data_IF_815021965739
#
_entry.id   IF_815021965739
#
_cell.length_a   1.000
_cell.length_b   1.000
_cell.length_c   1.000
_cell.angle_alpha   90.00
_cell.angle_beta   90.00
_cell.angle_gamma   90.00
#
_symmetry.space_group_name_H-M   'P 1'
#
loop_
_entity.id
_entity.type
_entity.pdbx_description
1 polymer ?
#
# COMPACT_ATOMS: atom_id res chain seq x y z
N UNK A 1 -36.80 -16.29 26.30
CA UNK A 1 -35.70 -15.42 25.75
C UNK A 1 -34.54 -16.38 25.03
N UNK A 2 -35.00 -17.10 24.02
CA UNK A 2 -33.36 -17.79 23.43
C UNK A 2 -33.39 -17.67 22.40
N UNK A 3 -33.84 -16.44 21.55
CA UNK A 3 -33.85 -16.34 20.12
C UNK A 3 -32.56 -15.82 19.50
N UNK A 4 -31.75 -15.22 20.39
CA UNK A 4 -30.32 -14.70 20.16
C UNK A 4 -29.25 -15.30 19.76
N UNK A 5 -29.01 -16.67 20.54
CA UNK A 5 -28.21 -17.46 20.45
C UNK A 5 -28.21 -18.64 18.97
N UNK A 6 -29.38 -19.07 18.52
CA UNK A 6 -29.67 -19.67 17.21
C UNK A 6 -29.53 -18.80 16.22
N UNK A 7 -28.65 -17.63 15.80
CA UNK A 7 -28.82 -16.65 14.58
C UNK A 7 -27.29 -17.27 14.02
N UNK A 8 -27.56 -18.23 12.88
CA UNK A 8 -26.72 -18.50 12.08
C UNK A 8 -25.44 -17.76 11.93
N UNK A 9 -25.23 -16.36 12.12
CA UNK A 9 -24.45 -15.23 11.50
C UNK A 9 -23.58 -15.31 13.06
N UNK A 10 -24.29 -15.22 14.37
CA UNK A 10 -23.72 -14.98 15.13
C UNK A 10 -22.47 -16.28 15.37
N UNK A 11 -22.89 -17.66 15.04
CA UNK A 11 -22.50 -18.82 15.64
C UNK A 11 -21.19 -18.75 14.41
N UNK A 12 -21.05 -18.56 13.28
CA UNK A 12 -20.58 -18.59 12.71
C UNK A 12 -19.35 -17.08 12.90
N UNK A 13 -19.54 -15.87 13.31
CA UNK A 13 -18.59 -15.21 14.29
C UNK A 13 -18.12 -15.25 15.39
N UNK A 14 -18.83 -16.43 16.27
CA UNK A 14 -18.31 -17.38 16.87
C UNK A 14 -16.76 -17.97 16.57
N UNK A 15 -17.15 -18.85 15.83
CA UNK A 15 -16.41 -19.66 15.10
C UNK A 15 -14.89 -19.07 14.58
N UNK A 16 -15.05 -17.99 13.91
CA UNK A 16 -14.01 -17.16 13.09
C UNK A 16 -13.25 -16.64 14.48
N UNK A 17 -14.14 -15.97 15.53
CA UNK A 17 -13.40 -15.49 16.87
C UNK A 17 -12.28 -16.19 17.51
N UNK A 18 -13.14 -17.81 17.66
CA UNK A 18 -11.71 -18.48 17.86
C UNK A 18 -11.07 -19.13 17.57
N UNK A 19 -10.75 -18.69 15.94
CA UNK A 19 -9.50 -19.25 15.55
C UNK A 19 -8.24 -18.41 15.17
N UNK A 20 -7.30 -18.94 15.50
CA UNK A 20 -5.88 -17.88 16.10
C UNK A 20 -5.80 -17.33 14.71
N UNK A 21 -6.05 -17.78 13.30
CA UNK A 21 -5.39 -17.35 12.23
C UNK A 21 -6.69 -15.81 12.10
N UNK A 22 -7.60 -15.90 12.71
CA UNK A 22 -8.17 -14.95 12.67
C UNK A 22 -7.17 -13.42 13.46
N UNK A 23 -6.99 -13.42 14.72
CA UNK A 23 -6.07 -12.53 15.61
C UNK A 23 -4.75 -12.20 14.51
N UNK A 24 -3.98 -13.33 14.23
CA UNK A 24 -3.31 -13.07 13.52
C UNK A 24 -3.36 -12.01 11.84
N UNK A 25 -4.10 -12.05 11.64
CA UNK A 25 -4.76 -11.25 10.39
C UNK A 25 -4.98 -9.50 10.72
N UNK A 26 -5.78 -9.81 12.09
CA UNK A 26 -6.31 -8.60 13.08
C UNK A 26 -4.98 -7.66 13.35
N UNK A 27 -4.02 -8.25 13.80
CA UNK A 27 -2.61 -7.90 14.43
C UNK A 27 -1.35 -7.74 13.87
N UNK A 28 -1.23 -8.60 13.12
CA UNK A 28 0.21 -8.31 12.37
C UNK A 28 0.56 -7.24 11.32
N UNK A 29 -0.13 -7.01 10.64
CA UNK A 29 -0.22 -6.02 9.82
C UNK A 29 -0.30 -4.49 10.27
N UNK A 30 -1.47 -4.08 11.38
CA UNK A 30 -1.25 -3.31 12.27
C UNK A 30 -0.14 -2.76 13.33
N UNK A 31 0.44 -4.23 13.77
CA UNK A 31 1.49 -4.12 14.28
C UNK A 31 2.91 -3.50 13.67
N UNK A 32 3.03 -3.94 12.37
CA UNK A 32 4.02 -3.74 11.46
C UNK A 32 3.78 -2.03 11.42
N UNK A 33 2.53 -1.80 10.64
CA UNK A 33 2.31 -0.01 10.73
C UNK A 33 2.06 1.00 12.10
N UNK A 34 2.20 -0.05 13.09
CA UNK A 34 2.61 1.25 14.66
C UNK A 34 3.88 0.75 15.08
N UNK A 35 5.11 0.22 14.43
CA UNK A 35 6.38 0.08 14.46
C UNK A 35 6.61 1.11 13.34
N UNK A 36 6.32 1.03 12.36
CA UNK A 36 6.89 1.80 11.21
C UNK A 36 6.90 3.20 11.75
N UNK A 37 5.53 3.69 12.34
CA UNK A 37 5.11 4.88 12.76
C UNK A 37 5.78 5.30 13.75
N UNK A 38 6.34 4.15 15.16
CA UNK A 38 7.19 4.62 15.66
C UNK A 38 8.46 4.94 15.52
N UNK A 39 9.04 4.24 14.64
CA UNK A 39 10.76 4.05 13.73
C UNK A 39 10.87 5.11 13.24
N UNK A 40 9.72 5.79 12.38
CA UNK A 40 10.01 7.22 11.60
C UNK A 40 9.49 8.39 12.61
N UNK A 41 8.92 8.59 13.71
CA UNK A 41 9.08 9.58 14.60
C UNK A 41 10.09 9.60 15.57
N UNK A 42 10.97 8.34 15.77
CA UNK A 42 11.75 8.45 16.93
C UNK A 42 13.21 8.67 15.80
N UNK A 43 13.51 7.89 14.71
CA UNK A 43 14.79 7.77 13.97
C UNK A 43 14.98 9.08 12.72
N UNK A 44 13.93 9.91 12.41
CA UNK A 44 14.08 10.79 11.63
C UNK A 44 13.41 10.01 10.32
N UNK A 45 13.63 11.69 9.52
CA UNK A 45 13.24 11.03 7.62
C UNK A 45 13.55 9.87 6.86
N UNK A 46 14.97 10.02 7.42
CA UNK A 46 15.74 8.67 6.85
C UNK A 46 15.55 6.92 6.85
N UNK A 47 14.70 7.11 8.39
CA UNK A 47 14.10 5.75 8.59
C UNK A 47 12.74 5.76 8.67
N UNK A 48 11.93 6.83 8.31
CA UNK A 48 10.70 7.40 7.71
C UNK A 48 10.63 6.40 6.10
N UNK A 49 11.53 7.45 5.70
CA UNK A 49 11.91 6.62 3.80
C UNK A 49 12.14 5.27 4.28
N UNK A 50 13.40 4.72 5.02
CA UNK A 50 13.43 3.24 4.62
C UNK A 50 12.47 2.52 5.29
N UNK A 51 11.35 2.55 5.97
CA UNK A 51 10.21 2.25 6.54
C UNK A 51 8.52 2.23 5.67
N UNK A 52 8.75 2.91 4.72
CA UNK A 52 7.62 3.67 3.87
C UNK A 52 7.88 2.95 2.71
N UNK A 53 9.47 2.14 2.10
CA UNK A 53 9.19 1.46 0.95
C UNK A 53 8.58 -0.06 1.54
N UNK A 54 9.09 -0.33 3.01
CA UNK A 54 8.51 -1.83 3.02
C UNK A 54 7.14 -2.38 2.93
N UNK A 55 6.69 -3.58 2.84
CA UNK A 55 5.53 -3.52 1.89
C UNK A 55 4.44 -4.48 3.60
N UNK A 56 4.57 -2.96 4.04
CA UNK A 56 4.03 -3.04 5.65
C UNK A 56 2.08 -3.60 5.47
N UNK A 57 1.54 -3.55 4.60
CA UNK A 57 0.25 -3.72 4.43
C UNK A 57 -0.43 -4.67 3.75
N UNK A 58 0.72 -4.57 2.51
CA UNK A 58 0.53 -5.39 1.42
C UNK A 58 1.19 -6.63 1.39
N UNK A 59 2.19 -6.78 2.38
CA UNK A 59 3.08 -7.73 2.39
C UNK A 59 2.51 -8.71 3.00
N UNK A 60 1.59 -8.47 4.39
CA UNK A 60 0.71 -9.27 5.58
C UNK A 60 -0.17 -10.32 4.59
N UNK A 61 -1.01 -9.26 3.79
CA UNK A 61 -2.14 -10.01 2.70
C UNK A 61 -1.57 -10.91 1.72
N UNK A 62 -0.44 -10.73 0.69
CA UNK A 62 0.16 -11.47 0.28
C UNK A 62 0.73 -12.79 0.87
N UNK A 63 0.95 -12.60 1.96
CA UNK A 63 1.34 -13.74 3.05
C UNK A 63 0.62 -14.54 3.23
N UNK A 64 -0.42 -14.38 3.45
CA UNK A 64 -2.00 -14.66 4.08
C UNK A 64 -2.45 -15.68 2.46
N UNK A 65 -2.72 -14.83 1.40
CA UNK A 65 -3.05 -15.44 0.03
C UNK A 65 -2.36 -16.83 0.14
N UNK A 66 -0.89 -16.48 0.28
CA UNK A 66 0.40 -17.73 -0.19
C UNK A 66 0.02 -18.90 0.76
N UNK A 67 -0.67 -18.63 2.35
CA UNK A 67 -0.70 -19.57 3.11
C UNK A 67 -2.07 -20.17 3.27
N UNK A 68 -2.84 -19.38 3.26
CA UNK A 68 -4.18 -19.72 2.94
C UNK A 68 -4.95 -20.51 1.62
N UNK A 69 -4.40 -19.63 0.66
CA UNK A 69 -5.26 -20.00 -0.74
C UNK A 69 -3.55 -20.59 -1.56
N UNK A 70 -2.71 -21.04 -1.10
CA UNK A 70 -1.67 -21.38 -1.50
C UNK A 70 -0.59 -20.40 -2.36
N UNK A 71 0.70 -21.10 -2.56
CA UNK A 71 1.73 -20.33 -2.89
C UNK A 71 1.02 -20.32 -4.47
N UNK A 72 0.85 -20.78 -5.50
CA UNK A 72 0.68 -20.27 -6.92
C UNK A 72 -0.36 -19.11 -6.74
N UNK A 73 -1.78 -19.15 -5.77
CA UNK A 73 -2.18 -18.15 -5.42
C UNK A 73 -1.58 -16.63 -4.90
N UNK A 74 -0.31 -16.99 -3.98
CA UNK A 74 0.11 -15.50 -3.34
C UNK A 74 1.24 -15.54 -5.05
N UNK A 75 1.61 -15.65 -5.65
CA UNK A 75 2.68 -15.18 -6.74
C UNK A 75 1.68 -14.85 -7.49
N UNK A 76 0.51 -15.04 -8.36
CA UNK A 76 -0.55 -14.31 -8.96
C UNK A 76 -0.84 -13.10 -8.74
N UNK A 77 -1.26 -13.14 -7.20
CA UNK A 77 -1.54 -11.71 -6.26
C UNK A 77 -0.51 -11.16 -6.70
N UNK A 78 0.72 -11.44 -6.37
CA UNK A 78 1.95 -10.56 -5.68
C UNK A 78 2.18 -10.24 -7.71
N UNK A 79 2.25 -10.75 -8.85
CA UNK A 79 2.25 -10.19 -10.23
C UNK A 79 0.76 -8.85 -10.51
N UNK A 80 -0.12 -9.53 -9.58
CA UNK A 80 -1.51 -8.24 -9.66
C UNK A 80 -0.99 -7.65 -8.85
N UNK A 81 -0.55 -7.47 -8.02
CA UNK A 81 -0.16 -6.63 -6.97
C UNK A 81 0.94 -5.19 -7.49
N UNK A 82 1.47 -5.78 -8.88
CA UNK A 82 2.26 -4.81 -9.40
C UNK A 82 1.89 -3.93 -10.51
N UNK A 83 0.69 -4.58 -11.06
CA UNK A 83 0.07 -3.76 -11.57
C UNK A 83 -1.31 -2.82 -11.09
N UNK A 84 -1.00 -3.24 -10.08
CA UNK A 84 -2.18 -2.53 -9.03
C UNK A 84 -0.99 -1.41 -8.44
N UNK A 85 -0.09 -1.15 -9.13
CA UNK A 85 0.75 0.18 -8.44
C UNK A 85 0.39 1.47 -9.53
N UNK A 86 -0.19 0.50 -10.72
CA UNK A 86 -0.56 1.80 -11.78
C UNK A 86 -1.73 2.22 -11.51
N UNK A 87 -3.03 1.86 -10.36
CA UNK A 87 -3.74 2.25 -9.61
C UNK A 87 -3.78 3.16 -9.22
N UNK A 88 -2.34 3.01 -8.02
CA UNK A 88 -2.31 3.87 -6.68
C UNK A 88 -1.27 4.97 -7.05
N UNK A 89 -0.93 5.18 -8.36
CA UNK A 89 0.02 6.44 -9.26
C UNK A 89 -1.43 6.94 -10.03
N UNK A 90 -2.54 6.59 -10.25
CA UNK A 90 -3.94 7.35 -10.31
C UNK A 90 -4.07 8.10 -9.77
N UNK A 91 -4.61 7.22 -8.47
CA UNK A 91 -5.10 7.80 -7.32
C UNK A 91 -4.03 8.80 -6.66
N UNK A 92 -2.84 8.80 -6.95
CA UNK A 92 -1.71 9.74 -6.46
C UNK A 92 -1.52 10.93 -7.25
N UNK A 93 -1.76 10.84 -8.71
CA UNK A 93 -1.62 12.16 -9.45
C UNK A 93 -3.45 12.92 -9.41
N UNK A 94 -4.64 12.00 -9.31
CA UNK A 94 -5.41 12.81 -8.99
C UNK A 94 -5.84 13.41 -8.38
N UNK A 95 -5.53 12.96 -7.16
CA UNK A 95 -5.71 13.59 -5.37
C UNK A 95 -4.53 14.83 -5.93
N UNK A 96 -3.04 14.73 -5.96
CA UNK A 96 -2.21 15.92 -6.10
C UNK A 96 -2.80 17.07 -7.15
N UNK A 97 -3.30 16.86 -8.28
CA UNK A 97 -4.15 18.00 -9.23
C UNK A 97 -5.50 18.20 -8.50
N UNK A 98 -5.72 17.72 -8.14
CA UNK A 98 -7.30 18.17 -7.41
C UNK A 98 -6.82 19.03 -6.41
N UNK A 99 -5.81 18.65 -5.50
CA UNK A 99 -5.01 19.81 -4.45
C UNK A 99 -4.51 20.93 -4.76
N UNK A 100 -3.48 20.82 -5.80
CA UNK A 100 -3.04 21.82 -6.73
C UNK A 100 -4.16 23.23 -6.91
N UNK A 101 -5.35 22.63 -7.88
CA UNK A 101 -6.18 23.73 -8.53
C UNK A 101 -6.88 24.08 -6.97
N UNK A 102 -7.20 23.95 -6.01
CA UNK A 102 -7.83 24.58 -4.50
C UNK A 102 -8.75 23.96 -3.97
N UNK A 103 -8.55 22.50 -4.26
CA UNK A 103 -9.67 21.45 -4.10
C UNK A 103 -9.51 21.22 -2.26
N UNK A 104 -10.40 20.65 -1.95
CA UNK A 104 -10.24 20.56 -0.27
C UNK A 104 -9.52 19.17 -0.32
N UNK A 105 -9.21 19.09 1.33
CA UNK A 105 -8.40 17.43 1.34
C UNK A 105 -9.65 16.20 1.17
N UNK A 106 -10.56 16.41 1.55
CA UNK A 106 -11.97 15.36 1.10
C UNK A 106 -12.56 15.58 -0.36
N UNK A 107 -12.28 16.33 -1.42
CA UNK A 107 -12.28 16.74 -2.32
C UNK A 107 -11.48 15.96 -3.44
N UNK A 108 -10.54 16.04 -2.91
CA UNK A 108 -8.98 15.48 -3.56
C UNK A 108 -8.99 13.96 -3.31
N UNK A 109 -9.16 13.39 -2.04
CA UNK A 109 -9.38 12.14 -1.52
C UNK A 109 -10.13 11.71 -2.12
N UNK A 110 -11.92 11.98 -2.50
CA UNK A 110 -12.72 11.23 -3.53
C UNK A 110 -12.00 11.13 -4.30
N UNK A 111 -11.51 11.83 -5.35
CA UNK A 111 -11.09 12.32 -6.66
C UNK A 111 -10.02 11.31 -6.98
N UNK A 112 -9.37 10.91 -6.14
CA UNK A 112 -8.11 10.00 -5.31
C UNK A 112 -8.69 8.70 -5.91
N UNK A 113 -9.78 8.70 -4.77
CA UNK A 113 -9.91 6.82 -4.73
C UNK A 113 -11.32 6.37 -5.95
N UNK A 114 -11.73 7.71 -6.60
CA UNK A 114 -12.33 7.22 -7.27
C UNK A 114 -11.14 6.71 -8.79
N UNK A 115 -10.37 7.58 -8.99
CA UNK A 115 -9.28 6.95 -10.00
C UNK A 115 -8.75 5.78 -9.78
N UNK A 116 -8.58 5.72 -8.53
CA UNK A 116 -7.87 4.27 -7.87
C UNK A 116 -8.66 3.34 -8.65
N UNK A 117 -9.98 3.27 -7.97
CA UNK A 117 -11.41 2.24 -8.22
C UNK A 117 -11.93 2.34 -9.87
N UNK A 118 -11.74 3.32 -10.55
CA UNK A 118 -11.75 3.05 -12.22
C UNK A 118 -10.75 2.43 -13.05
N UNK A 119 -9.41 3.03 -12.48
CA UNK A 119 -7.82 2.22 -12.88
C UNK A 119 -7.96 0.20 -12.90
N UNK A 120 -8.48 0.21 -11.26
CA UNK A 120 -8.24 -1.27 -10.76
C UNK A 120 -9.57 -2.12 -11.45
N UNK A 121 -10.90 -1.00 -11.53
CA UNK A 121 -11.21 -1.71 -13.04
C UNK A 121 -11.27 -2.26 -14.67
N UNK A 122 -10.95 -0.89 -14.92
CA UNK A 122 -9.85 -1.37 -15.74
C UNK A 122 -9.05 -2.62 -15.90
N UNK A 123 -8.09 -1.97 -15.24
CA UNK A 123 -6.89 -3.28 -15.46
C UNK A 123 -7.46 -4.48 -15.27
N UNK A 124 -8.39 -5.16 -14.32
CA UNK A 124 -8.94 -6.15 -14.25
C UNK A 124 -9.92 -6.39 -15.17
N UNK A 125 -10.52 -5.61 -16.03
CA UNK A 125 -11.17 -5.89 -17.11
C UNK A 125 -10.05 -6.63 -18.10
N UNK A 126 -8.93 -6.26 -18.64
CA UNK A 126 -7.86 -6.17 -19.61
C UNK A 126 -7.16 -7.53 -18.80
N UNK A 127 -7.02 -7.70 -17.98
CA UNK A 127 -6.49 -9.20 -17.43
C UNK A 127 -7.54 -10.12 -17.56
N UNK A 128 -8.45 -10.12 -17.95
CA UNK A 128 -9.72 -11.08 -17.95
C UNK A 128 -9.24 -11.67 -19.59
N UNK A 129 -8.93 -10.87 -20.52
CA UNK A 129 -8.23 -11.64 -21.60
C UNK A 129 -7.18 -11.96 -22.18
N UNK A 130 -6.16 -11.28 -20.51
CA UNK A 130 -5.06 -11.39 -21.12
C UNK A 130 -3.91 -11.55 -19.72
N UNK A 131 -3.51 -12.35 -19.81
CA UNK A 131 -2.22 -12.94 -18.35
C UNK A 131 -0.82 -12.25 -18.68
N UNK A 132 -0.52 -11.47 -17.82
CA UNK A 132 0.55 -10.25 -17.96
C UNK A 132 1.61 -11.02 -17.84
N UNK A 133 2.54 -10.97 -18.33
CA UNK A 133 4.37 -11.65 -18.05
C UNK A 133 4.62 -10.23 -17.03
N UNK A 134 5.91 -11.35 -15.99
CA UNK A 134 6.43 -10.38 -15.38
C UNK A 134 7.11 -9.26 -15.88
N UNK A 135 7.19 -8.99 -17.02
CA UNK A 135 8.08 -7.89 -17.51
C UNK A 135 6.98 -6.78 -17.98
N UNK A 136 5.79 -7.67 -18.45
CA UNK A 136 5.04 -6.02 -18.35
C UNK A 136 4.40 -6.06 -17.30
N UNK A 137 4.43 -6.24 -16.13
CA UNK A 137 3.57 -6.21 -15.11
C UNK A 137 4.32 -5.01 -14.23
N UNK A 138 6.32 -5.80 -14.59
CA UNK A 138 7.03 -4.55 -14.18
C UNK A 138 6.78 -3.12 -14.85
N UNK A 139 6.88 -3.46 -16.15
CA UNK A 139 6.94 -2.16 -17.27
C UNK A 139 5.53 -1.47 -17.02
N UNK A 140 5.07 -2.21 -16.47
CA UNK A 140 3.08 -1.14 -15.78
C UNK A 140 3.26 -0.79 -14.68
N UNK A 141 3.70 -0.90 -13.75
CA UNK A 141 3.76 -1.19 -12.37
C UNK A 141 4.65 -0.33 -12.05
N UNK A 142 6.18 0.10 -12.46
CA UNK A 142 7.21 0.53 -12.18
C UNK A 142 6.85 1.65 -13.02
N UNK A 143 6.60 1.27 -14.40
CA UNK A 143 6.65 2.75 -15.49
C UNK A 143 5.53 3.49 -15.05
N UNK A 144 4.36 3.31 -14.25
CA UNK A 144 3.55 3.94 -14.04
C UNK A 144 3.56 4.82 -12.55
N UNK A 145 4.84 4.57 -11.82
CA UNK A 145 5.48 5.09 -11.05
C UNK A 145 6.51 6.22 -11.47
N UNK A 146 7.15 6.18 -11.92
CA UNK A 146 8.12 7.34 -13.19
C UNK A 146 7.22 8.04 -13.74
N UNK A 147 5.92 7.56 -14.63
CA UNK A 147 5.49 8.69 -15.32
C UNK A 147 4.37 9.35 -14.18
N UNK A 148 3.91 8.87 -12.97
CA UNK A 148 3.20 9.44 -11.41
C UNK A 148 3.84 10.82 -11.58
N UNK A 149 5.39 10.65 -11.07
CA UNK A 149 6.27 11.69 -10.33
C UNK A 149 6.54 12.60 -11.12
N UNK A 150 6.85 12.16 -12.28
CA UNK A 150 6.71 13.11 -13.76
C UNK A 150 5.41 13.86 -14.07
N UNK A 151 4.51 13.68 -13.75
CA UNK A 151 3.14 14.08 -13.67
C UNK A 151 2.49 14.70 -12.70
N UNK A 152 3.14 14.76 -11.67
CA UNK A 152 3.16 15.67 -10.66
C UNK A 152 3.07 17.44 -10.72
N UNK A 153 1.93 18.32 -10.31
CA UNK A 153 1.83 18.92 -10.42
C UNK A 153 3.26 19.97 -9.76
N UNK A 154 3.48 21.10 -10.46
CA UNK A 154 4.31 21.88 -10.07
C UNK A 154 4.58 21.97 -8.60
N UNK A 155 5.82 22.32 -7.91
CA UNK A 155 5.88 22.52 -6.85
C UNK A 155 5.67 24.30 -6.72
N UNK A 156 4.98 24.41 -5.49
CA UNK A 156 4.93 25.91 -5.12
C UNK A 156 5.89 26.07 -4.08
N UNK A 157 6.47 27.43 -3.94
CA UNK A 157 6.93 27.64 -2.94
C UNK A 157 6.21 27.52 -1.54
N UNK A 158 7.27 26.67 -0.65
CA UNK A 158 6.94 25.82 0.36
C UNK A 158 6.78 27.00 1.18
N UNK A 159 5.88 27.35 2.13
CA UNK A 159 5.74 28.33 2.95
C UNK A 159 6.20 27.54 4.25
N UNK A 160 7.21 27.58 4.67
CA UNK A 160 8.29 26.67 5.37
C UNK A 160 7.66 26.96 6.93
N UNK A 161 6.72 25.88 6.91
CA UNK A 161 5.89 25.26 8.28
C UNK A 161 6.72 23.80 8.64
N UNK A 162 7.10 24.03 10.18
CA UNK A 162 7.16 22.72 10.61
C UNK A 162 6.48 22.25 10.46
N UNK A 163 6.54 20.89 10.11
CA UNK A 163 5.37 19.65 9.58
C UNK A 163 5.01 19.26 11.24
N UNK A 164 3.26 19.51 11.34
CA UNK A 164 2.74 19.66 12.53
C UNK A 164 2.79 18.16 13.07
N UNK A 165 2.36 18.12 14.33
CA UNK A 165 2.19 16.73 14.86
C UNK A 165 0.65 16.01 14.53
N UNK A 166 1.39 14.57 14.13
CA UNK A 166 -0.18 13.95 13.81
C UNK A 166 -1.05 13.78 15.03
N UNK A 167 -2.30 14.25 15.07
CA UNK A 167 -3.31 14.28 15.84
C UNK A 167 -3.44 12.53 16.78
N UNK A 168 -3.75 12.45 17.85
CA UNK A 168 -3.91 11.33 18.36
C UNK A 168 -4.44 10.24 18.12
N UNK A 169 -5.51 10.54 17.51
CA UNK A 169 -6.52 9.89 16.55
C UNK A 169 -5.48 9.14 15.31
N UNK A 170 -4.29 9.71 15.08
CA UNK A 170 -4.19 9.53 13.61
C UNK A 170 -3.86 7.64 13.24
N UNK A 171 -2.75 7.30 14.55
CA UNK A 171 -2.15 6.09 14.77
C UNK A 171 -3.50 5.22 14.82
N UNK A 172 -4.39 5.36 15.48
CA UNK A 172 -5.56 4.49 16.13
C UNK A 172 -6.16 4.25 14.42
N UNK A 173 -6.81 5.26 13.86
CA UNK A 173 -7.06 5.12 12.68
C UNK A 173 -6.52 4.33 11.52
N UNK A 174 -5.39 4.40 11.57
CA UNK A 174 -4.12 4.15 10.62
C UNK A 174 -4.59 2.19 10.88
N UNK A 175 -4.27 2.26 12.01
CA UNK A 175 -4.34 0.72 12.37
C UNK A 175 -5.80 -0.06 12.34
N UNK A 176 -6.69 0.48 12.94
CA UNK A 176 -8.46 0.17 12.42
C UNK A 176 -8.58 -0.04 10.55
N UNK A 177 -8.33 0.94 9.84
CA UNK A 177 -8.06 0.27 8.69
C UNK A 177 -7.51 -0.07 7.84
N UNK A 178 -6.13 -0.24 8.61
CA UNK A 178 -5.46 -1.34 8.05
C UNK A 178 -5.89 -2.97 8.25
N UNK A 179 -6.44 -3.28 9.95
CA UNK A 179 -6.85 -4.46 10.20
C UNK A 179 -8.09 -4.60 9.49
N UNK A 180 -9.12 -4.06 9.38
CA UNK A 180 -10.37 -4.08 8.30
C UNK A 180 -9.59 -4.05 6.79
N UNK A 181 -8.87 -3.79 6.41
CA UNK A 181 -8.61 -4.08 5.03
C UNK A 181 -7.76 -5.29 4.37
N UNK A 182 -7.20 -5.83 5.36
CA UNK A 182 -6.13 -6.79 5.41
C UNK A 182 -7.57 -8.42 5.73
N UNK A 183 -8.39 -7.93 6.87
CA UNK A 183 -9.32 -8.61 7.00
C UNK A 183 -10.16 -9.00 6.10
N UNK A 184 -10.77 -7.88 5.46
CA UNK A 184 -11.64 -8.04 4.07
C UNK A 184 -11.29 -8.90 2.78
N UNK A 185 -10.06 -8.35 2.72
CA UNK A 185 -9.09 -9.00 1.51
C UNK A 185 -8.80 -10.18 1.42
N UNK A 186 -8.40 -10.62 2.54
CA UNK A 186 -7.93 -12.22 3.24
C UNK A 186 -9.25 -13.36 3.31
N UNK A 187 -10.56 -12.24 3.90
CA UNK A 187 -11.47 -13.06 4.13
C UNK A 187 -12.38 -13.32 2.75
N UNK A 188 -12.34 -12.90 2.07
CA UNK A 188 -12.92 -12.55 0.31
C UNK A 188 -12.00 -12.89 -0.36
N UNK A 189 -10.82 -13.74 -0.27
CA UNK A 189 -9.76 -13.68 -0.91
C UNK A 189 -10.46 -14.63 -2.10
N UNK A 190 -10.82 -15.96 -2.07
CA UNK A 190 -11.65 -17.05 -2.77
C UNK A 190 -12.36 -16.11 -3.69
N UNK A 191 -13.14 -15.31 -3.32
CA UNK A 191 -14.71 -14.70 -4.36
C UNK A 191 -13.94 -13.66 -5.67
N UNK A 192 -12.86 -13.14 -4.44
CA UNK A 192 -12.19 -11.92 -5.47
C UNK A 192 -10.87 -12.17 -6.57
N UNK A 193 -10.40 -13.55 -6.23
CA UNK A 193 -8.97 -14.84 -6.83
C UNK A 193 -7.99 -13.34 -6.84
N UNK A 194 -7.06 -14.25 -7.45
CA UNK A 194 -5.62 -13.75 -6.74
C UNK A 194 -5.43 -12.27 -7.70
N UNK A 195 -6.45 -12.50 -9.29
CA UNK A 195 -6.17 -11.03 -9.60
C UNK A 195 -6.47 -9.81 -9.33
N UNK A 196 -7.67 -9.22 -9.03
CA UNK A 196 -8.59 -8.70 -7.84
C UNK A 196 -8.07 -8.07 -6.61
N UNK A 197 -7.99 -9.22 -5.69
CA UNK A 197 -7.28 -8.97 -4.61
C UNK A 197 -5.93 -8.88 -4.45
N UNK A 198 -5.28 -9.11 -5.52
CA UNK A 198 -3.79 -8.29 -5.87
C UNK A 198 -3.97 -7.30 -6.00
N UNK A 199 -4.81 -6.81 -6.93
CA UNK A 199 -5.01 -4.98 -7.36
C UNK A 199 -5.21 -4.33 -6.51
N UNK A 200 -6.02 -4.84 -5.36
CA UNK A 200 -6.66 -4.16 -4.06
C UNK A 200 -5.67 -4.18 -3.17
N UNK A 201 -4.73 -5.20 -2.85
CA UNK A 201 -3.66 -5.29 -2.13
C UNK A 201 -2.97 -4.21 -1.82
N UNK A 202 -2.47 -3.12 -2.68
CA UNK A 202 -1.93 -1.67 -2.36
C UNK A 202 -2.90 -0.47 -2.44
N UNK A 203 -3.97 -0.78 -1.97
CA UNK A 203 -4.75 0.21 -1.84
C UNK A 203 -4.19 1.57 -0.73
N UNK A 204 -4.30 2.68 -1.06
CA UNK A 204 -3.60 3.52 -0.46
C UNK A 204 -4.06 3.90 0.97
N UNK A 205 -4.45 3.02 1.99
CA UNK A 205 -5.20 3.85 3.71
C UNK A 205 -3.69 3.99 4.14
N UNK A 206 -2.81 3.75 4.14
CA UNK A 206 -1.63 4.24 5.14
C UNK A 206 -1.61 5.95 5.08
N UNK A 207 -1.54 5.95 3.42
CA UNK A 207 -0.75 7.23 3.00
C UNK A 207 -2.22 8.18 2.52
N UNK A 208 -3.27 7.50 2.30
CA UNK A 208 -4.39 8.80 2.71
C UNK A 208 -4.41 9.37 3.69
N UNK A 209 -4.35 8.77 4.90
CA UNK A 209 -4.39 9.65 6.18
C UNK A 209 -3.65 10.70 6.70
N UNK A 210 -2.16 10.35 6.09
CA UNK A 210 -1.00 11.12 5.88
C UNK A 210 -1.13 12.41 4.78
N UNK A 211 -1.95 11.74 4.20
CA UNK A 211 -1.50 13.10 2.63
C UNK A 211 -3.14 13.87 2.98
N UNK A 212 -4.35 13.50 3.47
CA UNK A 212 -5.34 14.08 3.84
C UNK A 212 -5.19 15.20 5.06
N UNK A 213 -3.82 14.83 6.07
CA UNK A 213 -3.69 15.50 7.21
C UNK A 213 -2.67 16.71 6.79
N UNK A 214 -1.61 16.30 5.73
CA UNK A 214 -0.55 17.04 5.51
C UNK A 214 -1.22 18.06 4.73
N UNK A 215 -2.30 17.81 3.90
CA UNK A 215 -2.93 18.80 2.83
C UNK A 215 -3.97 19.84 3.87
N UNK A 216 -4.58 19.22 5.01
CA UNK A 216 -5.10 20.30 6.00
C UNK A 216 -4.18 21.10 6.50
N UNK A 217 -2.85 20.54 7.02
CA UNK A 217 -1.85 21.15 7.51
C UNK A 217 -1.10 22.75 7.28
N UNK A 218 -0.69 21.67 5.87
CA UNK A 218 0.22 22.49 5.27
C UNK A 218 0.11 22.82 3.55
N UNK A 219 -1.43 22.60 3.50
CA UNK A 219 -2.12 22.98 1.96
C UNK A 219 -1.23 21.90 0.79
N UNK A 220 -1.61 22.53 -0.41
CA UNK A 220 -1.47 21.35 -1.41
C UNK A 220 0.42 20.78 -1.27
N UNK A 221 0.65 21.34 -1.33
CA UNK A 221 2.24 21.81 -1.07
C UNK A 221 3.16 20.24 0.05
N UNK A 222 2.16 20.55 0.84
CA UNK A 222 3.18 19.04 1.79
C UNK A 222 2.53 18.12 1.58
N UNK A 223 1.02 18.14 0.86
CA UNK A 223 0.01 17.24 0.06
C UNK A 223 0.92 16.08 -0.89
N UNK A 224 1.70 16.84 -1.96
CA UNK A 224 2.21 16.35 -2.75
C UNK A 224 3.55 16.61 -2.23
N UNK A 225 3.98 16.67 -1.86
CA UNK A 225 5.55 16.39 -0.89
C UNK A 225 5.49 14.58 -0.17
N UNK A 226 4.40 14.52 0.27
CA UNK A 226 3.96 13.16 1.04
C UNK A 226 3.89 12.01 -0.54
N UNK A 227 2.87 12.68 -1.28
CA UNK A 227 2.61 12.01 -2.33
C UNK A 227 3.84 11.33 -3.05
N UNK A 228 4.44 12.28 -3.27
CA UNK A 228 6.01 12.08 -4.23
C UNK A 228 6.80 11.03 -3.49
N UNK A 229 7.21 11.69 -1.77
CA UNK A 229 7.64 10.22 -1.14
C UNK A 229 7.24 8.81 -1.72
N UNK A 230 5.66 9.17 -1.14
CA UNK A 230 5.27 7.40 -0.91
C UNK A 230 5.59 6.94 -2.79
N UNK A 231 5.92 7.84 -4.13
CA UNK A 231 5.86 7.34 -5.23
C UNK A 231 7.38 7.04 -5.64
N UNK A 232 8.29 7.99 -4.28
CA UNK A 232 9.55 7.52 -4.44
C UNK A 232 9.75 5.70 -4.00
N UNK A 233 9.03 5.86 -2.78
CA UNK A 233 9.11 4.33 -1.93
C UNK A 233 8.60 3.25 -2.54
N UNK A 234 7.59 3.14 -3.26
CA UNK A 234 6.72 2.32 -3.98
C UNK A 234 7.63 1.14 -5.02
N UNK A 235 9.07 1.90 -5.16
CA UNK A 235 9.81 1.05 -6.25
C UNK A 235 10.34 0.03 -5.34
N UNK A 236 11.14 0.23 -4.32
CA UNK A 236 11.43 -1.06 -3.49
C UNK A 236 10.13 -2.21 -3.17
N UNK A 237 8.75 -1.44 -2.98
CA UNK A 237 7.90 -2.24 -2.77
C UNK A 237 7.70 -3.35 -4.67
N UNK A 238 7.59 -2.63 -5.27
CA UNK A 238 7.22 -3.11 -7.00
C UNK A 238 8.50 -4.76 -6.99
N UNK A 239 10.02 -4.02 -6.52
CA UNK A 239 11.06 -4.88 -6.17
C UNK A 239 10.61 -6.07 -5.38
N UNK A 240 9.94 -5.75 -4.55
CA UNK A 240 9.17 -7.28 -3.28
C UNK A 240 8.28 -8.04 -4.20
N UNK A 241 7.28 -7.20 -4.66
CA UNK A 241 6.30 -7.48 -5.67
C UNK A 241 6.61 -8.81 -6.83
N UNK A 242 7.66 -8.27 -7.41
CA UNK A 242 8.68 -8.80 -8.37
C UNK A 242 9.18 -10.14 -7.91
N UNK A 243 9.84 -10.02 -7.25
CA UNK A 243 11.04 -11.39 -6.54
C UNK A 243 9.42 -12.18 -5.72
N UNK A 244 8.77 -12.05 -5.42
CA UNK A 244 7.87 -12.39 -4.38
C UNK A 244 7.36 -13.27 -5.75
N UNK A 245 6.60 -12.74 -6.59
CA UNK A 245 5.90 -13.76 -7.57
C UNK A 245 7.07 -14.55 -8.57
N UNK A 246 7.95 -14.46 -8.46
CA UNK A 246 9.22 -14.85 -9.15
C UNK A 246 9.45 -16.26 -7.93
N UNK A 247 9.76 -16.41 -6.60
CA UNK A 247 10.45 -17.15 -6.01
C UNK A 247 9.37 -18.10 -5.14
N UNK A 248 8.11 -17.65 -5.18
CA UNK A 248 6.96 -18.25 -4.35
C UNK A 248 6.60 -19.69 -4.85
N UNK A 249 6.75 -19.63 -5.91
CA UNK A 249 6.28 -21.23 -6.49
C UNK A 249 7.47 -21.92 -6.59
N UNK A 250 8.88 -21.34 -6.47
CA UNK A 250 10.16 -22.48 -6.73
C UNK A 250 10.53 -22.62 -5.25
N UNK A 251 10.56 -21.10 -4.21
CA UNK A 251 11.18 -21.38 -3.17
C UNK A 251 10.48 -21.83 -1.84
N UNK A 252 8.95 -21.78 -2.19
CA UNK A 252 8.31 -22.15 -0.93
C UNK A 252 8.30 -20.69 -0.11
N UNK A 253 7.37 -20.30 0.88
CA UNK A 253 6.94 -19.26 1.73
C UNK A 253 8.33 -18.59 2.10
N UNK A 254 8.85 -19.48 3.13
CA UNK A 254 9.62 -18.61 4.11
C UNK A 254 10.92 -17.95 3.16
N UNK A 255 11.63 -18.85 2.47
CA UNK A 255 12.75 -18.33 1.58
C UNK A 255 12.70 -17.13 0.33
N UNK A 256 10.86 -17.48 -0.31
CA UNK A 256 10.21 -16.33 -0.58
C UNK A 256 10.24 -15.22 -0.52
N UNK A 257 9.55 -15.17 0.79
CA UNK A 257 9.34 -13.56 1.46
C UNK A 257 10.91 -12.93 1.95
N UNK A 258 11.72 -13.97 2.44
CA UNK A 258 12.99 -13.14 2.89
C UNK A 258 13.62 -12.52 1.75
N UNK A 259 13.92 -13.80 0.71
CA UNK A 259 14.48 -12.89 -0.47
C UNK A 259 13.77 -11.52 -1.12
N UNK A 260 12.46 -11.81 -1.07
CA UNK A 260 11.77 -10.36 -1.89
C UNK A 260 11.77 -8.91 -0.65
N UNK A 261 11.97 -9.27 0.97
CA UNK A 261 11.94 -8.29 2.09
C UNK A 261 13.54 -7.85 1.90
N UNK A 262 14.56 -8.93 1.69
CA UNK A 262 15.84 -8.50 1.21
C UNK A 262 16.05 -7.31 -0.15
N UNK A 263 15.81 -8.06 -0.82
CA UNK A 263 15.88 -7.10 -2.28
C UNK A 263 14.95 -5.92 -1.90
N UNK A 264 13.69 -5.38 -1.79
CA UNK A 264 13.09 -3.94 -1.54
C UNK A 264 14.13 -3.73 -0.62
N UNK A 265 14.79 -4.20 0.62
CA UNK A 265 15.59 -3.19 1.38
C UNK A 265 16.57 -2.72 1.32
N UNK A 266 17.20 -3.65 0.35
CA UNK A 266 18.38 -3.43 -0.40
C UNK A 266 18.15 -2.31 -1.64
N UNK A 267 17.08 -2.16 -2.59
CA UNK A 267 16.81 -0.87 -3.00
C UNK A 267 16.36 0.80 -2.32
N UNK A 268 15.97 0.10 -1.08
CA UNK A 268 15.30 0.96 -0.41
C UNK A 268 16.44 1.87 0.32
N UNK A 269 17.48 1.56 0.54
CA UNK A 269 18.77 1.49 1.16
C UNK A 269 19.64 2.81 -0.22
N UNK A 270 19.53 1.95 -1.20
CA UNK A 270 19.85 2.54 -2.31
C UNK A 270 19.09 3.81 -2.84
N UNK A 271 17.69 4.11 -2.63
CA UNK A 271 17.57 5.41 -2.72
C UNK A 271 17.10 6.21 -1.83
N UNK A 272 17.61 6.03 -0.16
CA UNK A 272 17.68 6.66 0.41
C UNK A 272 19.64 7.44 0.53
N UNK A 273 20.16 6.59 0.06
CA UNK A 273 22.18 6.75 0.12
C UNK A 273 21.63 8.14 -1.26
N UNK A 274 20.94 7.84 -2.48
CA UNK A 274 21.48 8.62 -3.54
C UNK A 274 20.67 10.05 -3.11
N UNK A 275 19.45 10.25 -2.51
CA UNK A 275 18.74 11.23 -2.10
C UNK A 275 19.65 11.80 -1.30
N UNK A 276 20.44 11.04 -0.07
CA UNK A 276 21.41 12.17 0.65
C UNK A 276 22.27 12.95 -0.04
N UNK A 277 22.98 11.86 -1.28
CA UNK A 277 24.70 12.47 -1.59
C UNK A 277 23.70 13.71 -2.97
N UNK A 278 22.58 13.54 -3.63
CA UNK A 278 22.17 14.35 -4.37
C UNK A 278 21.57 15.79 -3.44
N UNK A 279 21.58 15.61 -2.25
CA UNK A 279 21.17 16.91 -1.35
C UNK A 279 22.62 17.71 -1.05
N UNK A 280 23.33 17.17 -0.67
CA UNK A 280 24.92 17.45 -0.32
C UNK A 280 25.63 18.51 -1.84
N UNK A 281 25.46 17.85 -2.63
CA UNK A 281 25.52 18.18 -4.12
C UNK A 281 25.23 19.49 -4.59
N UNK A 282 24.07 20.25 -3.64
CA UNK A 282 23.09 21.36 -3.83
C UNK A 282 23.35 22.78 -3.18
#
# INVERSE_FOLDING_TARGET
>A
MPLFWNNPALAQLAALLRQPEFWYKLTLAPSLVAVATVLGRRYGQIAAGLVAGLPIVAGPILYFYATEQGPAFGAAAALSTLLGLVSLSLFTVAYAWRAWSGGSALSSLVLGWVAFALGTVVINRLLASHRPSLAEALLFGAGSLLLAIRSLPPAQAAVARAAPEPPIWDLPLRLFATALLVFLLTYFAQTLGPVLGGLLAPFPIASTVLTVFAHRQGGSEAARSVLKGLLLALNAFAVFCAVLALALARLGLAPAFGAALLAAAAVQVGMVYWQVRARERK
#
